data_IF_308294571987
#
_entry.id   IF_308294571987
#
_cell.length_a   1.000
_cell.length_b   1.000
_cell.length_c   1.000
_cell.angle_alpha   90.00
_cell.angle_beta   90.00
_cell.angle_gamma   90.00
#
_symmetry.space_group_name_H-M   'P 1'
#
loop_
_entity.id
_entity.type
_entity.pdbx_description
1 polymer ?
#
# COMPACT_ATOMS: atom_id res chain seq x y z
N UNK A 1 -0.85 9.81 8.65
CA UNK A 1 -0.43 8.27 8.73
C UNK A 1 1.19 8.45 8.97
N UNK A 2 1.50 8.91 8.15
CA UNK A 2 3.32 8.88 8.44
C UNK A 2 3.45 9.38 9.74
N UNK A 3 3.36 10.05 10.63
CA UNK A 3 3.47 10.76 11.82
C UNK A 3 3.27 9.34 12.88
N UNK A 4 2.12 8.57 12.76
CA UNK A 4 2.36 7.05 13.37
C UNK A 4 3.24 5.97 13.59
N UNK A 5 4.51 6.04 12.35
CA UNK A 5 5.14 5.00 12.04
C UNK A 5 6.13 5.97 12.92
N UNK A 6 6.44 7.13 14.11
CA UNK A 6 7.38 7.46 14.34
C UNK A 6 7.40 7.01 16.03
N UNK A 7 5.88 6.62 16.19
CA UNK A 7 5.47 6.78 17.87
C UNK A 7 4.46 5.27 18.22
N UNK A 8 4.15 4.78 16.66
CA UNK A 8 3.89 3.37 16.69
C UNK A 8 5.03 1.93 16.55
N UNK A 9 5.27 1.71 17.33
CA UNK A 9 6.27 0.96 17.12
C UNK A 9 6.04 -0.72 16.44
N UNK A 10 4.52 -0.94 16.68
CA UNK A 10 3.96 -2.30 16.03
C UNK A 10 3.49 -2.03 14.37
N UNK A 11 2.87 -1.00 14.71
CA UNK A 11 2.57 -0.39 13.10
C UNK A 11 4.24 0.15 11.79
N UNK A 12 4.80 0.31 12.65
CA UNK A 12 6.02 0.42 11.77
C UNK A 12 6.84 -0.41 11.62
N UNK A 13 6.65 -1.84 12.72
CA UNK A 13 7.09 -3.29 12.05
C UNK A 13 6.26 -3.98 11.20
N UNK A 14 5.27 -3.64 11.19
CA UNK A 14 4.19 -4.10 10.29
C UNK A 14 4.20 -3.91 8.85
N UNK A 15 4.38 -2.25 9.14
CA UNK A 15 4.44 -1.76 7.78
C UNK A 15 5.87 -1.80 6.94
N UNK A 16 6.91 -2.34 7.80
CA UNK A 16 8.15 -2.76 7.34
C UNK A 16 8.38 -3.84 7.10
N UNK A 17 7.66 -4.69 7.28
CA UNK A 17 6.83 -6.58 6.43
C UNK A 17 6.79 -6.19 5.23
N UNK A 18 5.58 -5.45 5.08
CA UNK A 18 4.44 -4.72 4.12
C UNK A 18 5.76 -4.60 3.27
N UNK A 19 6.82 -3.68 2.99
CA UNK A 19 7.79 -3.56 2.64
C UNK A 19 8.49 -4.52 1.80
N UNK A 20 9.28 -5.44 2.09
CA UNK A 20 10.11 -6.52 1.88
C UNK A 20 8.89 -7.88 1.12
N UNK A 21 7.67 -7.72 1.72
CA UNK A 21 6.83 -8.55 0.79
C UNK A 21 6.45 -8.19 -0.31
N UNK A 22 6.16 -6.57 -0.79
CA UNK A 22 6.68 -6.01 -2.12
C UNK A 22 8.12 -6.55 -2.77
N UNK A 23 9.11 -6.09 -1.86
CA UNK A 23 10.08 -6.39 -2.68
C UNK A 23 10.27 -7.48 -3.12
N UNK A 24 9.87 -8.81 -1.94
CA UNK A 24 9.88 -10.18 -2.35
C UNK A 24 9.24 -10.31 -3.95
N UNK A 25 7.82 -10.02 -3.63
CA UNK A 25 7.06 -10.50 -5.08
C UNK A 25 7.46 -9.92 -6.11
N UNK A 26 7.90 -8.67 -6.12
CA UNK A 26 8.27 -7.71 -7.26
C UNK A 26 9.61 -8.47 -7.79
N UNK A 27 10.71 -8.81 -7.20
CA UNK A 27 12.00 -9.89 -7.42
C UNK A 27 11.89 -10.98 -7.72
N UNK A 28 10.84 -11.72 -7.67
CA UNK A 28 10.40 -13.02 -7.87
C UNK A 28 9.54 -12.78 -10.03
N UNK A 29 9.31 -11.55 -10.35
CA UNK A 29 8.83 -11.45 -11.17
C UNK A 29 10.21 -10.78 -12.28
N UNK A 30 11.59 -10.25 -11.65
CA UNK A 30 12.36 -9.60 -12.47
C UNK A 30 13.05 -8.86 -11.60
N UNK A 31 14.56 -8.79 -11.52
CA UNK A 31 15.49 -7.68 -10.75
C UNK A 31 15.61 -6.92 -11.82
N UNK A 32 15.60 -5.18 -11.12
CA UNK A 32 15.54 -4.13 -11.98
C UNK A 32 16.78 -3.35 -11.07
N UNK A 33 18.20 -3.58 -11.13
CA UNK A 33 18.59 -2.50 -10.52
C UNK A 33 18.62 -0.98 -9.90
N UNK A 34 18.08 -0.22 -11.30
CA UNK A 34 17.59 1.12 -10.76
C UNK A 34 16.31 1.12 -9.87
N UNK A 35 16.04 0.08 -9.19
CA UNK A 35 14.59 0.50 -7.94
C UNK A 35 15.03 -0.90 -7.27
N UNK A 36 16.41 -1.10 -7.20
CA UNK A 36 16.78 -1.97 -5.72
C UNK A 36 16.22 -1.25 -3.98
N UNK A 37 15.78 -1.95 -3.15
CA UNK A 37 15.43 -1.27 -2.33
C UNK A 37 13.49 -0.67 -2.43
N UNK A 38 13.53 -0.07 -3.08
CA UNK A 38 12.48 0.68 -3.69
C UNK A 38 11.33 -0.04 -3.96
N UNK A 39 10.58 -0.02 -2.65
CA UNK A 39 8.92 -0.06 -2.34
C UNK A 39 8.30 0.74 -3.00
N UNK A 40 6.53 0.61 -3.30
CA UNK A 40 5.61 1.82 -3.55
C UNK A 40 5.31 2.53 -2.01
N UNK A 41 4.89 3.88 -2.85
CA UNK A 41 4.14 4.80 -1.70
C UNK A 41 4.93 4.87 -0.42
N UNK A 42 6.26 5.12 -0.67
CA UNK A 42 6.97 5.58 0.43
C UNK A 42 7.73 4.57 1.55
N UNK A 43 7.08 3.51 1.68
CA UNK A 43 7.17 2.15 2.26
C UNK A 43 8.81 1.86 2.24
N UNK A 44 9.50 1.78 3.56
CA UNK A 44 8.96 1.88 4.78
C UNK A 44 8.60 2.62 5.82
N UNK A 45 9.10 3.99 5.53
CA UNK A 45 9.44 5.16 6.69
C UNK A 45 8.57 6.54 6.54
N UNK A 46 8.07 6.17 5.79
CA UNK A 46 6.70 7.01 5.35
C UNK A 46 5.40 6.95 4.19
N UNK A 47 4.18 8.06 4.37
CA UNK A 47 3.44 7.41 3.61
C UNK A 47 3.49 9.01 2.45
N UNK A 48 3.78 8.38 1.15
CA UNK A 48 4.09 9.10 -0.14
C UNK A 48 2.39 9.34 -0.52
N UNK A 49 1.80 8.65 -0.96
CA UNK A 49 0.63 8.15 -1.96
C UNK A 49 -0.37 7.25 -1.19
N UNK A 50 -1.63 7.50 -0.86
CA UNK A 50 -2.41 6.37 -0.28
C UNK A 50 -3.13 5.28 -1.23
N UNK A 51 -2.95 5.81 -2.75
CA UNK A 51 -3.46 5.17 -3.78
C UNK A 51 -2.29 3.97 -4.11
N UNK A 52 -1.34 3.94 -3.92
CA UNK A 52 -0.53 2.55 -4.36
C UNK A 52 -0.44 1.60 -3.10
N UNK A 53 -0.91 2.16 -1.53
CA UNK A 53 -0.47 1.69 -0.75
C UNK A 53 -2.07 0.74 -0.51
N UNK A 54 -3.28 1.31 -0.95
CA UNK A 54 -4.55 0.81 -1.44
C UNK A 54 -4.12 -0.53 -2.58
N UNK A 55 -3.48 -0.02 -3.30
CA UNK A 55 -3.51 -1.24 -4.57
C UNK A 55 -2.63 -2.23 -3.85
N UNK A 56 -1.28 -2.11 -3.32
CA UNK A 56 -1.31 -3.16 -2.54
C UNK A 56 -1.86 -3.88 -1.66
N UNK A 57 -2.60 -3.51 -1.07
CA UNK A 57 -2.84 -4.10 0.21
C UNK A 57 -4.33 -4.86 -0.93
N UNK A 58 -5.11 -4.58 -2.20
CA UNK A 58 -6.02 -5.34 -2.47
C UNK A 58 -5.38 -6.39 -3.73
N UNK A 59 -3.70 -6.31 -3.85
CA UNK A 59 -3.22 -7.38 -4.38
C UNK A 59 -2.53 -8.19 -3.56
N UNK A 60 -2.34 -8.27 -2.28
CA UNK A 60 -1.54 -8.88 -1.35
C UNK A 60 -2.80 -9.87 -0.17
N UNK A 61 -3.72 -9.00 -0.18
CA UNK A 61 -4.56 -9.78 0.88
C UNK A 61 -4.66 -8.46 2.25
N UNK A 62 -5.68 -8.59 2.85
CA UNK A 62 -6.39 -7.92 4.37
C UNK A 62 -4.88 -8.02 5.22
N UNK A 63 -4.93 -7.21 6.26
CA UNK A 63 -3.96 -7.48 7.32
C UNK A 63 -2.22 -7.42 6.78
N UNK A 64 -1.43 -7.37 5.77
CA UNK A 64 -0.38 -7.09 5.24
C UNK A 64 0.22 -6.20 5.32
N UNK A 65 -1.03 -5.31 4.64
CA UNK A 65 -0.32 -3.62 4.21
C UNK A 65 -1.39 -2.57 5.18
N UNK A 66 -0.92 -2.39 6.88
CA UNK A 66 -2.02 -2.15 7.60
C UNK A 66 -2.45 -0.31 6.93
N UNK A 67 -1.87 0.38 6.91
CA UNK A 67 -2.43 1.74 6.08
C UNK A 67 -2.64 1.28 4.72
N UNK A 68 -2.69 0.73 4.32
CA UNK A 68 -3.50 0.40 2.82
C UNK A 68 -4.47 -0.24 3.11
N UNK A 69 -4.79 -0.97 4.21
CA UNK A 69 -5.92 -1.28 4.58
C UNK A 69 -6.79 -0.45 5.38
N UNK A 70 -6.33 0.42 6.08
CA UNK A 70 -6.91 1.89 6.50
C UNK A 70 -7.30 2.81 5.51
N UNK A 71 -6.33 3.01 4.47
CA UNK A 71 -7.07 3.66 3.52
C UNK A 71 -8.11 2.96 2.53
N UNK A 72 -7.93 1.54 2.34
CA UNK A 72 -9.30 1.38 1.71
C UNK A 72 -10.42 0.75 1.91
N UNK A 73 -10.12 1.10 3.64
CA UNK A 73 -11.51 0.92 4.13
C UNK A 73 -12.59 2.43 4.74
N UNK A 74 -11.21 3.50 4.35
CA UNK A 74 -11.88 4.69 4.49
C UNK A 74 -12.63 4.97 2.71
N UNK A 75 -12.40 4.23 1.95
CA UNK A 75 -12.87 4.63 1.09
C UNK A 75 -14.30 4.41 0.87
N UNK A 76 -15.57 5.42 -0.01
CA UNK A 76 -16.38 4.85 -0.24
C UNK A 76 -16.70 3.42 -1.28
N UNK A 77 -17.76 2.52 -0.86
CA UNK A 77 -18.28 1.48 -1.76
C UNK A 77 -18.18 2.00 -3.30
N UNK A 78 -17.53 2.83 -4.24
CA UNK A 78 -18.47 3.55 -5.38
C UNK A 78 -17.80 2.41 -6.06
N UNK A 79 -17.27 1.45 -6.27
CA UNK A 79 -17.43 0.54 -7.37
C UNK A 79 -18.57 -0.55 -6.71
N UNK A 80 -19.39 -0.77 -6.35
CA UNK A 80 -20.56 -1.21 -5.99
C UNK A 80 -21.94 -1.02 -7.05
N UNK A 81 -21.58 0.41 -6.76
CA UNK A 81 -22.46 1.15 -8.13
C UNK A 81 -22.59 1.36 -9.28
N UNK A 82 -21.04 1.78 -9.52
CA UNK A 82 -20.62 1.87 -10.71
C UNK A 82 -19.11 1.23 -11.50
N UNK A 83 -19.71 0.82 -12.83
CA UNK A 83 -18.39 0.02 -13.00
C UNK A 83 -16.73 0.55 -13.05
N UNK A 84 -15.79 0.24 -13.00
CA UNK A 84 -14.05 1.23 -12.79
C UNK A 84 -14.19 1.66 -14.08
N UNK A 85 -15.00 1.74 -15.21
CA UNK A 85 -14.87 2.30 -16.85
C UNK A 85 -15.28 3.50 -16.23
N UNK A 86 -16.34 4.21 -15.58
CA UNK A 86 -17.06 5.25 -15.70
C UNK A 86 -16.74 6.09 -14.32
N UNK A 87 -16.37 7.19 -14.97
CA UNK A 87 -16.02 7.96 -13.87
C UNK A 87 -17.18 8.47 -13.63
N UNK A 88 -17.72 8.98 -11.87
CA UNK A 88 -18.42 9.67 -11.52
C UNK A 88 -18.41 11.12 -12.16
N UNK A 89 -19.34 11.40 -12.71
CA UNK A 89 -19.74 12.59 -13.02
C UNK A 89 -20.17 13.55 -11.87
N UNK A 90 -19.22 15.32 -11.59
CA UNK A 90 -18.92 15.79 -10.13
C UNK A 90 -20.79 15.96 -10.04
#
# INVERSE_FOLDING_TARGET
MTERLGTDAELRSAYAAAHEDYLARRSALGYVAEIDGISAGGMPDRVKCLHVLVAHALSVGPGVNPLGDEALAALPEWWADHPCSETLEP
#
